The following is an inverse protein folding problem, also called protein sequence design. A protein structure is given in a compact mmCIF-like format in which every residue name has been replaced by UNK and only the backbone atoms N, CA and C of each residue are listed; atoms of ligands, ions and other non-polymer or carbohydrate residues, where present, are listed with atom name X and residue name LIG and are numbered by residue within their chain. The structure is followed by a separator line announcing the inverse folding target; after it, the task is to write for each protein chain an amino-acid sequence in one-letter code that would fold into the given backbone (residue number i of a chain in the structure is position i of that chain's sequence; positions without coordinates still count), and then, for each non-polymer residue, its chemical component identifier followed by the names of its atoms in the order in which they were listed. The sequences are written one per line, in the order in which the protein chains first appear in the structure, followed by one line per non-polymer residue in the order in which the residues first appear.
data_IF_781138233076
#
_entry.id   IF_781138233076
#
_cell.length_a   1.000
_cell.length_b   1.000
_cell.length_c   1.000
_cell.angle_alpha   90.00
_cell.angle_beta   90.00
_cell.angle_gamma   90.00
#
_symmetry.space_group_name_H-M   'P 1'
#
loop_
_entity.id
_entity.type
_entity.pdbx_description
1 polymer ?
#
# COMPACT_ATOMS: atom_id res chain seq x y z
N UNK A 1 -3.59 5.78 24.06
CA UNK A 1 -4.37 5.78 22.35
C UNK A 1 -4.17 3.70 22.69
N UNK A 2 -5.16 3.08 22.60
CA UNK A 2 -4.94 1.72 22.82
C UNK A 2 -4.99 1.13 21.43
N UNK A 3 -3.80 0.36 21.02
CA UNK A 3 -3.31 -0.48 19.58
C UNK A 3 -4.02 -1.64 19.82
N UNK A 4 -5.17 -1.23 18.65
CA UNK A 4 -5.78 -1.90 18.24
C UNK A 4 -5.20 -3.26 18.27
N UNK A 5 -6.01 -4.80 18.49
CA UNK A 5 -5.23 -5.97 17.87
C UNK A 5 -4.76 -5.83 16.67
N UNK A 6 -6.15 -5.43 15.32
CA UNK A 6 -5.55 -4.74 14.37
C UNK A 6 -4.14 -4.67 14.37
N UNK A 7 -3.95 -3.39 14.82
CA UNK A 7 -2.49 -2.64 15.05
C UNK A 7 -1.47 -3.70 15.55
N UNK A 8 -1.85 -4.15 16.41
CA UNK A 8 -0.40 -5.31 17.04
C UNK A 8 -0.11 -6.66 16.06
N UNK A 9 -1.85 -7.08 15.31
CA UNK A 9 -1.49 -8.26 14.53
C UNK A 9 -0.49 -7.55 12.97
N UNK A 10 -0.78 -6.08 12.54
CA UNK A 10 -0.57 -5.56 11.74
C UNK A 10 1.39 -5.82 11.58
N UNK A 11 1.66 -5.01 12.38
CA UNK A 11 3.11 -4.80 13.25
C UNK A 11 3.53 -5.79 13.46
N UNK A 12 3.41 -7.16 14.17
CA UNK A 12 3.50 -8.77 13.72
C UNK A 12 3.88 -9.06 12.31
N UNK A 13 2.78 -8.67 11.86
CA UNK A 13 3.26 -8.99 10.20
C UNK A 13 4.26 -8.53 9.76
N UNK A 14 4.22 -7.43 9.53
CA UNK A 14 5.44 -6.31 8.87
C UNK A 14 6.98 -6.38 9.41
N UNK A 15 6.49 -7.42 10.71
CA UNK A 15 7.97 -7.42 11.60
C UNK A 15 8.85 -8.77 10.68
N UNK A 16 7.85 -9.88 11.28
CA UNK A 16 8.07 -11.03 10.82
C UNK A 16 8.24 -11.80 9.41
N UNK A 17 8.61 -10.65 8.33
CA UNK A 17 8.71 -10.61 6.91
C UNK A 17 7.32 -12.17 6.40
N UNK A 18 6.53 -11.66 6.74
CA UNK A 18 5.27 -12.77 6.01
C UNK A 18 5.14 -12.09 4.47
N UNK A 19 5.32 -11.57 4.44
CA UNK A 19 5.20 -11.01 2.42
C UNK A 19 4.82 -11.80 1.71
N UNK A 20 5.77 -13.19 1.48
CA UNK A 20 5.20 -14.16 1.10
C UNK A 20 3.86 -14.59 1.14
N UNK A 21 2.92 -14.57 2.49
CA UNK A 21 2.09 -15.01 2.68
C UNK A 21 0.83 -14.17 2.71
N UNK A 22 1.42 -12.73 1.85
CA UNK A 22 0.10 -12.11 2.09
C UNK A 22 -0.54 -11.84 0.64
N UNK A 23 0.28 -12.58 -0.51
CA UNK A 23 -0.09 -12.97 -1.77
C UNK A 23 -1.62 -13.57 -1.85
N UNK A 24 -1.60 -14.48 -0.12
CA UNK A 24 -2.59 -15.57 -0.50
C UNK A 24 -3.53 -14.52 0.23
N UNK A 25 -4.13 -13.85 1.02
CA UNK A 25 -4.66 -13.36 1.43
C UNK A 25 -6.05 -12.44 0.16
N UNK A 26 -7.11 -12.47 0.81
CA UNK A 26 -8.51 -11.92 -0.29
C UNK A 26 -8.36 -10.91 -0.60
N UNK A 27 -8.69 -10.14 -1.84
CA UNK A 27 -8.62 -8.85 -2.32
C UNK A 27 -9.34 -7.49 -1.28
N UNK A 28 -10.15 -7.85 -0.98
CA UNK A 28 -10.91 -7.24 -0.19
C UNK A 28 -9.84 -6.76 1.08
N UNK A 29 -9.46 -7.90 2.10
CA UNK A 29 -8.24 -7.85 2.94
C UNK A 29 -7.57 -6.75 2.34
N UNK A 30 -6.79 -6.90 1.49
CA UNK A 30 -5.78 -5.96 1.02
C UNK A 30 -6.17 -4.37 0.26
N UNK A 31 -7.38 -4.57 0.57
CA UNK A 31 -8.24 -3.36 0.08
C UNK A 31 -8.05 -2.67 1.75
N UNK A 32 -8.68 -3.01 2.69
CA UNK A 32 -8.91 -2.83 4.13
C UNK A 32 -7.87 -2.32 4.68
N UNK A 33 -6.61 -3.45 4.38
CA UNK A 33 -5.15 -2.83 4.63
C UNK A 33 -4.95 -2.03 4.00
N UNK A 34 -4.60 -1.21 3.15
CA UNK A 34 -3.77 -0.30 2.20
C UNK A 34 -4.89 0.50 2.72
N UNK A 35 -6.17 0.61 2.90
CA UNK A 35 -7.15 1.98 3.72
C UNK A 35 -6.55 2.52 4.87
N UNK A 36 -6.08 1.06 6.14
CA UNK A 36 -5.71 1.16 7.12
C UNK A 36 -4.46 2.06 6.86
N UNK A 37 -3.71 1.43 6.31
CA UNK A 37 -1.97 2.36 6.43
C UNK A 37 -2.11 3.39 6.00
N UNK A 38 -3.18 4.23 5.11
CA UNK A 38 -3.26 5.42 4.31
C UNK A 38 -3.43 6.23 5.70
N UNK A 39 -4.75 5.77 5.76
CA UNK A 39 -5.53 6.51 6.91
C UNK A 39 -5.18 6.95 8.35
N UNK A 40 -3.71 6.38 8.82
CA UNK A 40 -3.04 6.39 9.69
C UNK A 40 -1.15 6.62 9.65
N UNK A 41 -1.30 7.31 8.80
CA UNK A 41 0.22 7.20 8.32
C UNK A 41 1.12 6.36 8.50
N UNK A 42 0.53 4.86 8.58
CA UNK A 42 1.19 3.89 8.82
C UNK A 42 2.62 3.40 7.83
N UNK A 43 2.42 3.90 6.65
CA UNK A 43 2.70 3.66 5.42
C UNK A 43 4.12 3.74 5.67
N UNK A 44 4.87 4.73 6.57
CA UNK A 44 6.43 4.83 6.72
C UNK A 44 6.69 4.23 8.15
N UNK A 45 5.57 4.19 8.79
CA UNK A 45 5.74 3.48 9.94
C UNK A 45 6.16 1.61 9.49
N UNK A 46 7.06 1.14 10.32
CA UNK A 46 6.83 -0.22 10.36
C UNK A 46 7.46 -1.13 9.41
N UNK A 47 8.21 -0.67 8.18
CA UNK A 47 8.29 -1.30 6.31
C UNK A 47 6.98 -1.91 6.21
N UNK A 48 6.41 -1.27 6.14
CA UNK A 48 4.84 -1.32 5.77
C UNK A 48 4.71 -0.97 4.10
N UNK A 49 5.65 0.49 3.95
CA UNK A 49 6.27 0.57 2.75
C UNK A 49 6.60 -0.42 1.52
N UNK A 50 7.36 -1.41 2.25
CA UNK A 50 8.20 -2.48 1.34
C UNK A 50 6.93 -3.69 1.13
N UNK A 51 5.72 -3.79 1.90
CA UNK A 51 5.16 -4.92 1.81
C UNK A 51 4.12 -4.50 0.58
N UNK A 52 3.34 -3.07 1.25
CA UNK A 52 2.74 -2.33 -0.27
C UNK A 52 3.44 -1.95 -1.80
N UNK A 53 4.72 -2.47 -1.48
CA UNK A 53 5.03 -1.95 -2.44
C UNK A 53 6.24 -3.60 -3.18
N UNK A 54 5.64 -4.58 -2.33
CA UNK A 54 5.63 -5.88 -2.87
C UNK A 54 4.86 -6.26 -4.01
N UNK A 55 5.62 -7.48 -5.11
CA UNK A 55 5.00 -7.67 -6.11
C UNK A 55 3.44 -8.94 -5.25
N UNK A 56 3.84 -9.47 -4.70
CA UNK A 56 3.20 -10.71 -3.25
C UNK A 56 1.77 -9.78 -3.13
N UNK A 57 1.84 -8.74 -2.32
CA UNK A 57 0.89 -7.82 -2.29
C UNK A 57 0.02 -7.37 -3.35
N UNK A 58 0.90 -6.16 -4.28
CA UNK A 58 0.21 -5.53 -4.88
C UNK A 58 -0.55 -7.03 -6.46
N UNK A 59 -0.49 -7.94 -6.41
CA UNK A 59 -0.94 -8.89 -7.13
C UNK A 59 -2.58 -9.07 -6.79
N UNK A 60 -3.22 -8.83 -8.40
CA UNK A 60 -5.20 -8.81 -8.58
C UNK A 60 -5.21 -7.71 -7.88
N UNK A 61 -4.67 -6.74 -7.67
CA UNK A 61 -5.47 -5.38 -7.00
C UNK A 61 -6.19 -4.46 -8.25
N UNK A 62 -7.60 -4.41 -7.94
CA UNK A 62 -8.25 -3.70 -9.07
C UNK A 62 -8.24 -2.49 -8.96
N UNK A 63 -8.48 -1.74 -7.53
CA UNK A 63 -8.43 -0.87 -7.12
C UNK A 63 -7.75 -0.29 -5.93
N UNK A 64 -6.72 0.99 -5.97
CA UNK A 64 -6.58 1.53 -4.81
C UNK A 64 -6.68 3.18 -4.48
N UNK A 65 -6.97 3.23 -3.28
CA UNK A 65 -7.69 3.89 -2.55
C UNK A 65 -6.97 4.34 -1.78
N UNK A 66 -6.17 6.34 -1.83
CA UNK A 66 -5.62 7.01 -0.88
C UNK A 66 -5.77 7.96 -0.18
N UNK A 67 -6.41 8.49 1.23
CA UNK A 67 -6.85 9.33 1.48
C UNK A 67 -6.07 10.11 2.31
N UNK A 68 -5.21 11.09 2.35
CA UNK A 68 -5.17 11.93 3.32
C UNK A 68 -3.64 11.62 3.73
N UNK A 69 -2.66 10.87 2.97
CA UNK A 69 -1.71 10.01 3.44
C UNK A 69 -0.29 11.02 2.88
N UNK A 70 0.10 11.69 3.96
CA UNK A 70 1.25 12.53 3.91
C UNK A 70 2.68 11.38 3.21
N UNK A 71 2.50 9.79 4.02
CA UNK A 71 3.56 8.94 3.72
C UNK A 71 3.78 8.43 1.84
N UNK A 72 2.51 8.82 1.17
CA UNK A 72 2.50 7.93 0.13
C UNK A 72 3.08 8.63 -0.73
N UNK A 73 4.66 7.99 -1.25
CA UNK A 73 5.33 8.70 -2.07
C UNK A 73 4.87 7.91 -3.67
N UNK A 74 5.48 8.60 -4.50
CA UNK A 74 5.51 8.93 -6.20
C UNK A 74 6.57 7.25 -6.37
N UNK A 75 7.67 6.82 -5.62
CA UNK A 75 7.89 5.86 -5.98
C UNK A 75 7.00 4.61 -5.33
N UNK A 76 6.28 4.87 -4.16
CA UNK A 76 5.32 3.53 -3.86
C UNK A 76 4.48 3.28 -4.60
N UNK A 77 3.84 4.45 -5.20
CA UNK A 77 2.40 4.47 -6.30
C UNK A 77 2.99 4.01 -7.79
N UNK A 78 4.76 3.79 -7.77
CA UNK A 78 4.93 3.49 -8.84
C UNK A 78 5.06 1.73 -9.09
N UNK A 79 5.81 1.48 -7.77
CA UNK A 79 5.88 0.00 -7.29
C UNK A 79 5.11 -0.45 -7.42
N UNK A 80 3.00 -0.38 -6.69
CA UNK A 80 2.24 -0.66 -6.65
C UNK A 80 1.82 -0.79 -8.21
N UNK A 81 1.61 0.49 -9.01
CA UNK A 81 1.47 0.24 -10.40
C UNK A 81 2.16 -1.23 -11.54
N UNK A 82 3.53 -1.05 -11.22
CA UNK A 82 4.21 -1.82 -11.84
C UNK A 82 4.36 -3.30 -11.55
N UNK A 83 3.61 -3.81 -10.15
CA UNK A 83 3.40 -5.29 -10.23
C UNK A 83 1.68 -5.20 -10.22
N UNK A 84 1.02 -4.11 -10.54
CA UNK A 84 -0.52 -4.65 -10.78
C UNK A 84 -1.19 -4.31 -12.02
N UNK A 85 -0.62 -5.50 -12.46
CA UNK A 85 -1.47 -5.50 -14.16
C UNK A 85 -3.10 -5.73 -14.33
N UNK A 86 -3.90 -5.68 -13.11
CA UNK A 86 -5.10 -5.79 -13.29
C UNK A 86 -5.47 -4.89 -12.40
N UNK A 87 -4.74 -3.57 -12.47
CA UNK A 87 -5.49 -2.57 -12.25
C UNK A 87 -6.34 -1.09 -12.97
N UNK A 88 -7.68 -1.37 -12.31
CA UNK A 88 -8.34 -0.39 -13.41
C UNK A 88 -8.54 0.76 -12.43
N UNK A 89 -8.27 1.20 -11.68
CA UNK A 89 -8.79 2.95 -10.69
C UNK A 89 -7.79 3.22 -9.53
N UNK A 90 -7.12 4.36 -9.80
CA UNK A 90 -6.61 4.49 -8.43
C UNK A 90 -7.21 5.85 -8.42
N UNK A 91 -7.40 6.06 -6.66
CA UNK A 91 -8.52 6.96 -6.31
C UNK A 91 -6.88 7.90 -5.37
N UNK A 92 -6.62 9.34 -5.36
CA UNK A 92 -5.89 9.57 -4.36
C UNK A 92 -6.64 11.14 -4.07
N UNK A 93 -6.47 11.22 -3.19
CA UNK A 93 -7.52 12.58 -2.71
C UNK A 93 -6.16 13.12 -1.07
N UNK A 94 -5.72 14.31 -1.10
CA UNK A 94 -5.23 14.83 -0.57
C UNK A 94 -3.74 14.39 0.23
N UNK A 95 -3.33 13.66 -1.02
CA UNK A 95 -1.95 13.21 -0.93
C UNK A 95 -0.60 13.97 -1.24
N UNK A 96 -0.25 14.51 -0.45
CA UNK A 96 0.82 15.65 -0.95
C UNK A 96 2.32 15.43 -1.53
N UNK A 97 2.57 14.32 -1.16
CA UNK A 97 3.75 13.64 -1.66
C UNK A 97 4.26 13.07 -2.83
N UNK A 98 2.92 12.82 -3.65
CA UNK A 98 2.64 12.27 -4.84
C UNK A 98 2.55 13.52 -5.46
N UNK A 99 3.59 13.63 -6.59
CA UNK A 99 3.56 14.58 -7.41
C UNK A 99 3.30 14.25 -8.85
N UNK A 100 2.54 15.02 -9.61
CA UNK A 100 2.59 15.22 -11.14
C UNK A 100 4.16 14.64 -11.92
N UNK A 101 5.75 14.58 -11.05
CA UNK A 101 6.39 14.08 -11.87
C UNK A 101 6.37 12.63 -12.69
N UNK A 102 5.67 12.89 -13.59
CA UNK A 102 5.64 11.94 -15.38
C UNK A 102 6.98 11.45 -15.34
N UNK A 103 6.85 10.23 -14.57
CA UNK A 103 8.22 9.30 -14.45
C UNK A 103 7.77 9.04 -16.31
N UNK A 104 8.43 9.06 -17.09
CA UNK A 104 8.44 9.15 -18.29
C UNK A 104 8.86 7.94 -18.41
N UNK A 105 7.55 6.79 -18.35
CA UNK A 105 7.67 5.28 -18.72
C UNK A 105 8.11 5.57 -20.27
N UNK A 106 9.64 5.54 -20.52
CA UNK A 106 9.56 5.68 -21.83
C UNK A 106 9.40 4.37 -22.69
N UNK A 107 8.66 4.66 -23.46
CA UNK A 107 8.61 3.94 -25.00
C UNK A 107 8.04 4.86 -25.88
#
# INVERSE_FOLDING_TARGET
MVKSLFNICLSAVCQHRLNDHLALIPIECKHKLLEFFTNHNQLAAYDCGRLVSSPSFANNLTELKFYLSDDLSDSMLNALTVNNKRLERITLVECPRVTDKVSVIGK
#
